data_IF_467410983070
#
_entry.id   IF_467410983070
#
_cell.length_a   1.000
_cell.length_b   1.000
_cell.length_c   1.000
_cell.angle_alpha   90.00
_cell.angle_beta   90.00
_cell.angle_gamma   90.00
#
_symmetry.space_group_name_H-M   'P 1'
#
loop_
_entity.id
_entity.type
_entity.pdbx_description
1 polymer ?
#
# COMPACT_ATOMS: atom_id res chain seq x y z
N UNK A 1 6.52 -0.48 3.78
CA UNK A 1 5.98 0.27 4.40
C UNK A 1 4.69 -0.02 3.40
N UNK A 2 3.73 -0.31 3.90
CA UNK A 2 2.60 -0.69 3.18
C UNK A 2 2.24 0.16 2.16
N UNK A 3 1.75 0.00 0.50
CA UNK A 3 1.05 0.55 -0.29
C UNK A 3 0.11 0.30 -0.59
N UNK A 4 -1.11 0.96 -0.59
CA UNK A 4 -2.43 0.53 -0.41
C UNK A 4 -3.15 1.06 -2.04
N UNK A 5 -3.06 0.47 -2.51
CA UNK A 5 -4.02 1.10 -4.23
C UNK A 5 -5.09 1.94 -3.99
N UNK A 6 -4.94 3.24 -4.65
CA UNK A 6 -6.42 3.85 -4.40
C UNK A 6 -7.65 3.54 -5.12
N UNK A 7 -7.37 2.34 -6.15
CA UNK A 7 -8.78 2.37 -6.87
C UNK A 7 -9.22 0.91 -6.36
N UNK A 8 -8.69 -0.18 -5.84
CA UNK A 8 -9.06 -1.87 -5.05
C UNK A 8 -8.36 -1.60 -3.72
N UNK A 9 -8.29 -0.86 -3.26
CA UNK A 9 -7.96 -0.93 -1.77
C UNK A 9 -6.79 -2.27 -1.50
N UNK A 10 -6.34 -2.67 -2.57
CA UNK A 10 -5.36 -3.96 -2.09
C UNK A 10 -3.71 -3.11 -1.67
N UNK A 11 -2.98 -3.89 -0.32
CA UNK A 11 -2.26 -3.59 0.53
C UNK A 11 -0.87 -4.43 -0.60
N UNK A 12 0.46 -3.79 -0.83
CA UNK A 12 1.46 -4.37 -1.37
C UNK A 12 2.94 -3.94 -0.13
N UNK A 13 3.49 -4.51 -0.08
CA UNK A 13 4.88 -4.27 0.66
C UNK A 13 5.38 -3.26 -0.34
N UNK A 14 6.54 -3.19 0.27
CA UNK A 14 7.44 -1.76 0.24
C UNK A 14 8.23 -2.09 -0.96
N UNK A 15 8.73 -3.71 -1.08
CA UNK A 15 9.46 -3.74 -2.28
C UNK A 15 9.05 -4.97 -3.37
N UNK A 16 7.46 -4.82 -3.60
CA UNK A 16 6.71 -5.04 -4.17
C UNK A 16 6.57 -3.93 -5.82
N UNK A 17 7.13 -4.86 -6.65
CA UNK A 17 7.10 -4.83 -8.24
C UNK A 17 6.49 -4.15 -8.65
N UNK A 18 4.79 -4.65 -7.65
CA UNK A 18 3.45 -3.84 -8.37
C UNK A 18 3.32 -2.13 -7.70
N UNK A 19 4.11 -1.52 -6.99
CA UNK A 19 4.43 -0.16 -7.22
C UNK A 19 5.34 0.45 -8.17
N UNK A 20 6.11 -0.89 -9.27
CA UNK A 20 6.59 0.19 -10.17
C UNK A 20 5.90 -0.32 -11.54
N UNK A 21 5.44 -1.22 -11.44
CA UNK A 21 4.83 -1.73 -12.35
C UNK A 21 2.93 -1.82 -12.99
N UNK A 22 2.46 -1.51 -11.78
CA UNK A 22 1.10 -1.45 -11.24
C UNK A 22 0.55 -2.23 -10.85
N UNK A 23 -1.04 -2.07 -10.20
CA UNK A 23 -1.14 -3.12 -9.29
C UNK A 23 -1.83 -3.99 -10.12
N UNK A 24 -1.61 -5.15 -9.33
CA UNK A 24 -1.80 -7.04 -9.99
C UNK A 24 -3.01 -7.06 -10.14
N UNK A 25 -3.81 -6.24 -9.51
CA UNK A 25 -5.38 -6.39 -9.19
C UNK A 25 -6.49 -5.96 -10.24
N UNK A 26 -5.75 -4.61 -10.59
CA UNK A 26 -6.69 -3.48 -11.01
C UNK A 26 -6.10 -2.76 -12.23
N UNK A 27 -4.39 -3.01 -12.24
CA UNK A 27 -3.64 -2.17 -13.26
C UNK A 27 -3.98 -0.52 -12.85
N UNK A 28 -4.48 0.19 -11.50
CA UNK A 28 -4.04 1.05 -11.11
C UNK A 28 -2.50 1.58 -10.67
N UNK A 29 -2.02 2.83 -10.90
CA UNK A 29 -0.60 2.99 -11.13
C UNK A 29 -0.34 3.89 -9.69
N UNK A 30 -1.17 4.41 -9.18
CA UNK A 30 -1.66 4.96 -7.82
C UNK A 30 -1.74 4.60 -6.36
N UNK A 31 -0.60 4.80 -5.90
CA UNK A 31 -0.62 3.91 -4.43
C UNK A 31 -0.79 4.85 -3.54
N UNK A 32 -1.65 4.61 -1.78
CA UNK A 32 -1.57 5.88 -0.80
C UNK A 32 0.08 4.94 -0.66
N UNK A 33 0.69 6.00 0.21
CA UNK A 33 1.77 5.29 1.32
C UNK A 33 1.19 5.43 2.88
N UNK A 34 1.45 4.40 3.46
CA UNK A 34 1.23 3.74 4.91
C UNK A 34 2.03 4.38 5.76
N UNK A 35 2.80 5.44 6.31
CA UNK A 35 3.82 5.26 7.47
C UNK A 35 3.07 4.15 8.41
N UNK A 36 4.43 3.39 8.39
CA UNK A 36 4.04 2.65 9.78
C UNK A 36 4.02 3.03 11.03
N UNK A 37 4.89 4.20 11.23
CA UNK A 37 4.33 4.88 12.78
C UNK A 37 2.93 5.01 13.40
N UNK A 38 1.94 5.40 12.26
CA UNK A 38 0.45 5.78 12.22
C UNK A 38 0.00 4.17 12.89
N UNK A 39 0.22 3.34 12.27
CA UNK A 39 -0.07 1.39 12.50
C UNK A 39 0.62 1.16 13.71
N UNK A 40 1.81 1.62 14.68
CA UNK A 40 1.89 1.00 15.26
C UNK A 40 0.75 1.43 16.54
N UNK A 41 0.80 2.83 15.99
CA UNK A 41 -0.19 3.64 17.25
C UNK A 41 -1.51 3.35 17.59
N UNK A 42 -1.73 2.76 15.89
CA UNK A 42 -3.72 2.42 16.36
C UNK A 42 -3.46 0.91 17.19
N UNK A 43 -2.10 0.31 16.88
CA UNK A 43 -2.34 -1.52 17.37
C UNK A 43 -1.95 -1.32 19.27
N UNK A 44 -2.13 -0.07 20.28
CA UNK A 44 -1.38 -0.02 20.96
C UNK A 44 -3.19 0.36 21.78
N UNK A 45 -4.09 0.90 21.76
CA UNK A 45 -5.42 0.86 22.14
C UNK A 45 -6.52 -0.25 21.95
#
# INVERSE_FOLDING_TARGET
MPHHCVRCNKIYDDADKAILEGCRSCGGTFFFYIKKERLAELKET
#
